data_IF_154034240718
#
_entry.id   IF_154034240718
#
_cell.length_a   1.000
_cell.length_b   1.000
_cell.length_c   1.000
_cell.angle_alpha   90.00
_cell.angle_beta   90.00
_cell.angle_gamma   90.00
#
_symmetry.space_group_name_H-M   'P 1'
#
loop_
_entity.id
_entity.type
_entity.pdbx_description
1 polymer ?
#
# COMPACT_ATOMS: atom_id res chain seq x y z
N UNK A 1 -10.81 -23.20 13.91
CA UNK A 1 -9.57 -23.54 13.14
C UNK A 1 -9.33 -21.89 12.95
N UNK A 2 -8.20 -21.73 13.49
CA UNK A 2 -7.31 -20.73 14.06
C UNK A 2 -7.27 -19.02 12.33
N UNK A 3 -7.77 -18.49 11.86
CA UNK A 3 -6.97 -17.98 10.69
C UNK A 3 -6.07 -16.85 11.32
N UNK A 4 -4.95 -17.31 10.88
CA UNK A 4 -3.60 -16.37 10.77
C UNK A 4 -3.76 -15.37 9.92
N UNK A 5 -4.34 -14.18 10.30
CA UNK A 5 -4.41 -13.37 9.07
C UNK A 5 -2.89 -12.55 8.70
N UNK A 6 -2.15 -13.22 7.69
CA UNK A 6 -1.30 -12.45 7.29
C UNK A 6 -1.06 -11.42 6.80
N UNK A 7 -0.15 -10.43 6.96
CA UNK A 7 -0.14 -8.95 6.51
C UNK A 7 -0.84 -9.00 5.01
N UNK A 8 -1.45 -7.84 4.82
CA UNK A 8 -2.14 -7.52 3.41
C UNK A 8 -1.86 -6.97 2.04
N UNK A 9 -0.21 -7.38 2.42
CA UNK A 9 1.10 -7.05 1.47
C UNK A 9 1.26 -8.82 0.73
N UNK A 10 1.00 -9.84 1.40
CA UNK A 10 1.75 -11.00 1.79
C UNK A 10 0.22 -11.61 1.38
N UNK A 11 -1.24 -11.16 2.08
CA UNK A 11 -2.44 -11.88 1.42
C UNK A 11 -2.50 -11.39 -0.28
N UNK A 12 -2.26 -10.04 -0.48
CA UNK A 12 -1.79 -10.05 -2.20
C UNK A 12 -1.47 -10.90 -2.96
N UNK A 13 -0.07 -11.07 -2.75
CA UNK A 13 1.06 -11.76 -3.38
C UNK A 13 0.23 -13.32 -3.25
N UNK A 14 -0.09 -13.85 -2.36
CA UNK A 14 -0.43 -15.15 -2.36
C UNK A 14 -2.15 -15.56 -3.37
N UNK A 15 -3.08 -13.90 -3.31
CA UNK A 15 -3.68 -14.37 -4.07
C UNK A 15 -3.22 -14.00 -5.88
N UNK A 16 -2.34 -12.95 -6.02
CA UNK A 16 -1.29 -13.18 -7.53
C UNK A 16 -1.15 -14.37 -7.50
N UNK A 17 0.01 -14.96 -7.16
CA UNK A 17 0.08 -16.31 -7.57
C UNK A 17 -0.85 -17.69 -7.51
N UNK A 18 -1.86 -17.48 -6.67
CA UNK A 18 -2.75 -18.54 -6.97
C UNK A 18 -3.86 -18.08 -8.56
N UNK A 19 -3.85 -16.71 -8.77
CA UNK A 19 -4.42 -16.56 -10.51
C UNK A 19 -3.66 -16.40 -11.46
N UNK A 20 -2.29 -16.42 -11.22
CA UNK A 20 -1.38 -16.87 -12.37
C UNK A 20 -1.32 -18.15 -12.59
N UNK A 21 -1.44 -19.03 -11.18
CA UNK A 21 -1.07 -20.71 -11.04
C UNK A 21 -2.55 -21.19 -12.18
N UNK A 22 -3.54 -20.64 -11.84
CA UNK A 22 -5.41 -20.90 -11.90
C UNK A 22 -5.01 -21.57 -13.49
N UNK A 23 -5.56 -22.99 -13.77
CA UNK A 23 -5.59 -23.20 -15.19
C UNK A 23 -6.77 -22.61 -15.88
N UNK A 24 -6.16 -21.71 -17.18
CA UNK A 24 -6.98 -20.65 -17.88
C UNK A 24 -8.88 -21.92 -18.23
N UNK A 25 -9.45 -20.48 -17.96
CA UNK A 25 -10.98 -21.36 -18.84
C UNK A 25 -11.00 -21.04 -20.29
N UNK A 26 -11.09 -22.45 -20.82
CA UNK A 26 -11.24 -22.96 -22.40
C UNK A 26 -12.81 -22.54 -22.68
N UNK A 27 -13.30 -23.48 -22.29
CA UNK A 27 -14.72 -23.24 -22.43
C UNK A 27 -15.93 -23.31 -21.70
N UNK A 28 -16.89 -22.38 -21.42
CA UNK A 28 -17.87 -22.62 -20.64
C UNK A 28 -19.25 -23.89 -21.51
N UNK A 29 -19.31 -24.85 -21.06
CA UNK A 29 -20.51 -25.94 -22.00
C UNK A 29 -22.08 -25.90 -20.79
N UNK A 30 -23.08 -26.08 -21.51
CA UNK A 30 -24.30 -26.45 -20.84
C UNK A 30 -24.94 -27.72 -21.33
N UNK A 31 -25.17 -29.17 -20.22
CA UNK A 31 -25.99 -29.60 -20.80
C UNK A 31 -27.85 -29.77 -19.53
N UNK A 32 -28.36 -30.84 -19.86
CA UNK A 32 -29.47 -30.81 -18.57
C UNK A 32 -28.60 -31.15 -16.97
N UNK A 33 -27.68 -31.17 -16.88
CA UNK A 33 -27.48 -31.56 -15.68
C UNK A 33 -26.86 -29.71 -14.93
N UNK A 34 -26.47 -28.81 -15.95
CA UNK A 34 -25.85 -27.53 -15.77
C UNK A 34 -25.16 -26.73 -16.41
N UNK A 35 -23.94 -25.93 -15.70
CA UNK A 35 -23.19 -25.17 -16.92
C UNK A 35 -21.70 -25.93 -16.22
N UNK A 36 -20.60 -26.28 -17.11
CA UNK A 36 -19.56 -26.77 -17.01
C UNK A 36 -18.46 -25.62 -17.44
N UNK A 37 -17.34 -25.68 -16.50
CA UNK A 37 -16.24 -24.81 -17.06
C UNK A 37 -15.32 -26.40 -17.33
N UNK A 38 -14.62 -26.08 -18.52
CA UNK A 38 -13.77 -26.46 -18.92
C UNK A 38 -12.19 -25.89 -18.92
N UNK A 39 -11.13 -26.89 -18.85
CA UNK A 39 -10.04 -26.65 -19.01
C UNK A 39 -9.48 -27.55 -19.95
N UNK A 40 -7.84 -27.63 -20.15
CA UNK A 40 -7.24 -28.39 -21.20
C UNK A 40 -6.97 -29.39 -20.78
N UNK A 41 -7.53 -30.51 -21.38
CA UNK A 41 -7.10 -31.81 -20.97
C UNK A 41 -6.02 -32.36 -21.51
N UNK A 42 -5.21 -33.48 -20.69
CA UNK A 42 -4.11 -34.20 -21.39
C UNK A 42 -4.12 -34.08 -23.13
N UNK A 43 -5.10 -33.89 -23.51
CA UNK A 43 -5.67 -33.76 -25.39
C UNK A 43 -5.98 -32.67 -25.51
N UNK A 44 -6.06 -31.87 -26.75
CA UNK A 44 -6.44 -30.43 -26.74
C UNK A 44 -7.66 -30.67 -27.06
N UNK A 45 -8.34 -31.99 -27.88
CA UNK A 45 -9.28 -32.23 -28.24
C UNK A 45 -10.30 -32.62 -27.47
N UNK A 46 -9.99 -33.12 -26.04
CA UNK A 46 -10.66 -33.59 -25.09
C UNK A 46 -10.38 -32.46 -23.46
N UNK A 47 -11.47 -31.78 -24.01
CA UNK A 47 -11.30 -30.49 -23.04
C UNK A 47 -12.00 -31.66 -21.27
N UNK A 48 -11.11 -31.20 -20.16
CA UNK A 48 -11.46 -32.01 -18.88
C UNK A 48 -12.43 -30.83 -18.24
N UNK A 49 -13.45 -31.57 -17.20
CA UNK A 49 -14.64 -30.83 -16.77
C UNK A 49 -13.48 -30.49 -15.72
N UNK A 50 -13.83 -29.24 -14.78
CA UNK A 50 -12.94 -28.20 -14.08
C UNK A 50 -13.82 -28.42 -12.73
N UNK A 51 -14.91 -28.34 -13.39
CA UNK A 51 -16.61 -28.09 -12.36
C UNK A 51 -17.13 -27.41 -12.70
N UNK A 52 -18.87 -27.89 -12.15
CA UNK A 52 -20.07 -27.92 -12.47
C UNK A 52 -21.33 -27.06 -12.01
N UNK A 53 -21.80 -26.10 -12.15
CA UNK A 53 -22.71 -25.64 -11.66
C UNK A 53 -23.91 -25.83 -12.01
N UNK A 54 -25.03 -26.51 -11.07
CA UNK A 54 -26.02 -26.98 -11.58
C UNK A 54 -27.24 -26.02 -11.86
N UNK A 55 -28.24 -26.29 -12.56
CA UNK A 55 -29.20 -25.19 -13.10
C UNK A 55 -30.40 -24.30 -11.53
N UNK A 56 -30.14 -25.48 -10.73
CA UNK A 56 -30.71 -24.73 -9.64
C UNK A 56 -30.03 -23.56 -8.98
N UNK A 57 -28.98 -23.03 -9.74
CA UNK A 57 -27.94 -22.53 -8.73
C UNK A 57 -28.41 -20.93 -8.73
N UNK A 58 -29.15 -20.28 -8.07
CA UNK A 58 -29.94 -19.09 -8.33
C UNK A 58 -28.43 -18.11 -9.42
N UNK A 59 -28.68 -17.30 -10.19
CA UNK A 59 -27.93 -16.49 -11.16
C UNK A 59 -26.96 -15.57 -10.43
N UNK A 60 -27.37 -15.18 -9.23
CA UNK A 60 -25.52 -14.55 -8.97
C UNK A 60 -25.13 -15.58 -8.30
N UNK A 61 -25.14 -16.37 -7.70
CA UNK A 61 -24.30 -17.38 -7.19
C UNK A 61 -23.71 -18.18 -8.38
N UNK A 62 -24.40 -18.29 -9.41
CA UNK A 62 -23.67 -19.30 -10.70
C UNK A 62 -22.91 -17.93 -11.48
N UNK A 63 -23.05 -16.96 -11.38
CA UNK A 63 -22.12 -15.83 -12.15
C UNK A 63 -20.88 -15.85 -11.49
N UNK A 64 -20.91 -15.79 -9.72
CA UNK A 64 -19.35 -15.49 -9.64
C UNK A 64 -18.78 -16.73 -9.14
N UNK A 65 -19.75 -18.40 -9.09
CA UNK A 65 -18.84 -19.39 -9.31
C UNK A 65 -18.15 -19.34 -11.06
N UNK A 66 -18.99 -19.21 -11.83
CA UNK A 66 -18.87 -19.03 -13.51
C UNK A 66 -17.76 -17.99 -13.77
N UNK A 67 -16.68 -16.84 -12.95
CA UNK A 67 -16.32 -15.66 -13.03
C UNK A 67 -15.00 -15.41 -11.58
N UNK A 68 -14.94 -16.80 -11.03
CA UNK A 68 -14.18 -16.64 -9.48
C UNK A 68 -12.53 -16.70 -9.97
N UNK A 69 -12.44 -17.19 -11.48
CA UNK A 69 -10.53 -16.56 -11.28
C UNK A 69 -10.70 -15.06 -12.39
N UNK A 70 -11.53 -14.68 -13.22
CA UNK A 70 -11.60 -13.53 -13.44
C UNK A 70 -11.76 -12.58 -13.28
N UNK A 71 -12.32 -12.30 -11.93
CA UNK A 71 -13.25 -11.25 -10.88
C UNK A 71 -11.49 -11.09 -10.05
N UNK A 72 -10.88 -11.75 -9.65
CA UNK A 72 -9.52 -11.46 -8.60
C UNK A 72 -8.51 -10.93 -9.83
N UNK A 73 -8.82 -11.40 -10.57
CA UNK A 73 -7.40 -11.24 -11.87
C UNK A 73 -7.65 -10.09 -12.16
N UNK A 74 -8.88 -9.04 -12.74
CA UNK A 74 -9.32 -8.19 -12.95
C UNK A 74 -9.38 -7.27 -11.88
N UNK A 75 -9.24 -7.73 -10.50
CA UNK A 75 -8.90 -6.34 -9.27
C UNK A 75 -7.75 -6.42 -9.30
N UNK A 76 -6.88 -7.16 -9.49
CA UNK A 76 -5.12 -7.28 -8.93
C UNK A 76 -5.44 -6.18 -10.49
N UNK A 77 -5.58 -6.51 -11.74
CA UNK A 77 -4.92 -5.43 -12.67
C UNK A 77 -5.92 -3.89 -12.26
N UNK A 78 -6.83 -3.32 -11.91
CA UNK A 78 -7.24 -2.43 -11.79
C UNK A 78 -6.50 -1.62 -9.68
N UNK A 79 -5.89 -2.25 -9.07
CA UNK A 79 -4.68 -2.00 -7.82
C UNK A 79 -3.69 -1.84 -8.75
N UNK A 80 -2.97 -2.59 -9.87
CA UNK A 80 -1.64 -2.14 -9.96
C UNK A 80 -1.60 -0.80 -11.00
N UNK A 81 -2.85 -1.08 -11.71
CA UNK A 81 -3.14 0.61 -12.50
C UNK A 81 -3.29 1.58 -11.32
N UNK A 82 -4.05 1.66 -10.67
CA UNK A 82 -3.66 2.80 -9.22
C UNK A 82 -2.45 2.81 -9.08
N UNK A 83 -1.59 1.55 -8.50
CA UNK A 83 -0.30 2.08 -8.35
C UNK A 83 0.82 3.01 -9.03
N UNK A 84 0.72 2.20 -10.39
CA UNK A 84 1.30 3.01 -11.69
C UNK A 84 0.60 4.57 -11.71
N UNK A 85 -0.25 4.67 -11.68
CA UNK A 85 -0.90 5.51 -11.83
C UNK A 85 -0.26 6.82 -10.20
N UNK A 86 0.13 6.23 -9.20
CA UNK A 86 0.75 6.93 -8.20
C UNK A 86 1.71 7.34 -8.34
N UNK A 87 2.54 6.05 -8.92
CA UNK A 87 3.62 6.52 -9.30
C UNK A 87 4.26 7.75 -10.36
N UNK A 88 3.81 7.49 -11.47
CA UNK A 88 3.74 8.55 -12.00
C UNK A 88 3.29 9.98 -12.08
N UNK A 89 2.06 10.54 -11.07
CA UNK A 89 2.29 11.51 -9.90
C UNK A 89 2.87 12.10 -9.31
N UNK A 90 4.00 10.99 -8.78
CA UNK A 90 5.02 11.00 -7.61
C UNK A 90 5.96 11.49 -8.64
N UNK A 91 6.41 11.19 -9.86
CA UNK A 91 7.36 11.47 -10.59
C UNK A 91 7.41 12.62 -11.10
N UNK A 92 6.07 13.25 -11.69
CA UNK A 92 6.01 14.55 -12.47
C UNK A 92 5.91 15.51 -11.13
N UNK A 93 5.37 15.31 -10.04
CA UNK A 93 5.90 15.83 -9.33
C UNK A 93 6.84 16.44 -8.29
N UNK A 94 8.14 15.44 -8.48
CA UNK A 94 9.57 15.69 -8.46
C UNK A 94 9.94 16.33 -9.31
N UNK A 95 10.10 15.98 -10.76
CA UNK A 95 10.51 16.39 -11.70
C UNK A 95 9.56 18.23 -11.50
N UNK A 96 8.56 18.43 -11.28
CA UNK A 96 7.98 20.21 -11.22
C UNK A 96 8.88 20.58 -10.10
N UNK A 97 9.05 20.14 -9.24
CA UNK A 97 10.23 20.54 -7.98
C UNK A 97 11.77 20.77 -8.32
N UNK A 98 11.69 19.81 -9.01
CA UNK A 98 13.87 19.87 -9.76
C UNK A 98 13.32 21.52 -10.38
N UNK A 99 12.45 21.80 -11.45
CA UNK A 99 12.63 22.62 -12.30
C UNK A 99 11.86 24.35 -11.73
N UNK A 100 11.40 23.96 -10.68
CA UNK A 100 11.58 24.95 -9.36
C UNK A 100 12.52 25.50 -9.08
N UNK A 101 13.45 24.40 -8.24
CA UNK A 101 14.69 24.72 -7.96
C UNK A 101 16.10 25.21 -9.12
N UNK A 102 15.98 24.66 -10.12
CA UNK A 102 16.46 25.11 -11.32
C UNK A 102 16.11 26.90 -11.70
N UNK A 103 15.00 27.18 -11.47
CA UNK A 103 14.04 28.51 -11.39
C UNK A 103 14.94 29.56 -10.79
N UNK A 104 15.56 29.31 -9.33
CA UNK A 104 15.83 29.55 -8.12
C UNK A 104 14.94 29.76 -7.33
N UNK A 105 13.76 29.06 -7.71
CA UNK A 105 12.56 29.15 -6.11
C UNK A 105 13.47 27.97 -5.72
N UNK A 106 12.63 28.79 -4.32
CA UNK A 106 12.80 27.62 -2.99
C UNK A 106 12.22 26.41 -3.50
N UNK A 107 13.08 25.22 -3.35
CA UNK A 107 12.48 23.75 -3.28
C UNK A 107 11.42 23.72 -2.69
N UNK A 108 10.23 22.79 -2.63
CA UNK A 108 9.45 22.57 -1.35
C UNK A 108 9.86 21.75 -0.37
N UNK A 109 9.84 22.28 0.67
CA UNK A 109 10.83 22.26 2.02
C UNK A 109 10.63 20.90 2.10
N UNK A 110 11.90 20.24 2.05
CA UNK A 110 12.19 18.84 2.56
C UNK A 110 11.74 18.32 3.99
N UNK A 111 10.78 18.06 4.75
CA UNK A 111 10.46 17.88 5.50
C UNK A 111 11.25 16.63 6.06
N UNK A 112 11.07 15.84 5.38
CA UNK A 112 11.91 14.68 5.57
C UNK A 112 13.16 14.79 5.67
N UNK A 113 14.03 15.38 4.80
CA UNK A 113 15.27 15.73 5.45
C UNK A 113 15.57 16.55 6.73
N UNK A 114 14.67 17.90 6.73
CA UNK A 114 14.74 18.55 8.07
C UNK A 114 14.52 17.91 9.02
N UNK A 115 13.14 16.68 8.80
CA UNK A 115 13.05 15.68 10.75
C UNK A 115 14.25 15.02 10.34
N UNK A 116 14.88 14.28 9.58
CA UNK A 116 16.13 13.61 9.77
C UNK A 116 17.32 14.10 10.64
N UNK A 117 17.24 15.38 9.81
CA UNK A 117 18.63 16.80 10.93
C UNK A 117 17.71 17.01 12.64
N UNK A 118 16.99 17.05 12.68
CA UNK A 118 15.77 17.37 13.80
C UNK A 118 16.41 16.07 14.21
N UNK A 119 16.26 14.78 14.32
CA UNK A 119 15.83 13.49 15.03
C UNK A 119 17.36 13.15 15.71
N UNK A 120 18.69 13.90 14.93
CA UNK A 120 20.04 13.79 15.41
C UNK A 120 20.61 15.24 16.28
N UNK A 121 19.45 16.19 16.41
CA UNK A 121 19.66 17.34 17.35
C UNK A 121 19.52 16.80 18.73
N UNK A 122 20.31 16.83 19.84
CA UNK A 122 20.60 16.61 21.41
C UNK A 122 19.45 16.97 22.10
N UNK A 123 19.22 18.35 21.31
CA UNK A 123 17.70 19.62 21.68
C UNK A 123 16.54 19.15 21.81
N UNK A 124 16.30 18.00 20.26
CA UNK A 124 15.00 17.74 19.73
C UNK A 124 15.19 16.22 20.69
N UNK A 125 16.32 15.60 20.80
CA UNK A 125 15.89 14.53 21.53
C UNK A 125 15.25 14.69 23.20
N UNK A 126 16.21 15.66 23.85
CA UNK A 126 15.21 16.18 25.19
C UNK A 126 13.96 16.33 25.08
N UNK A 127 13.67 16.88 24.17
CA UNK A 127 12.40 17.80 23.60
C UNK A 127 11.50 16.09 23.39
N UNK A 128 11.79 15.28 22.93
CA UNK A 128 11.21 14.17 22.60
C UNK A 128 11.00 13.28 23.67
N UNK A 129 11.91 13.02 24.83
CA UNK A 129 11.69 12.74 25.69
C UNK A 129 11.13 13.53 26.76
N UNK A 130 10.85 14.66 27.08
CA UNK A 130 9.83 15.79 28.05
C UNK A 130 8.58 15.57 27.18
N UNK A 131 8.10 15.27 26.07
CA UNK A 131 6.94 15.76 25.76
C UNK A 131 6.47 14.18 24.95
N UNK A 132 7.29 13.22 24.83
CA UNK A 132 6.19 12.22 24.19
C UNK A 132 7.11 10.68 24.65
N UNK A 133 7.91 11.23 25.58
CA UNK A 133 7.93 9.98 26.72
C UNK A 133 9.09 8.81 26.00
N UNK A 134 10.03 9.09 25.44
CA UNK A 134 10.87 7.99 24.74
C UNK A 134 12.01 7.83 25.98
N UNK A 135 11.77 5.84 26.52
CA UNK A 135 12.70 5.69 27.16
C UNK A 135 13.93 6.00 26.77
N UNK A 136 15.00 5.76 27.57
CA UNK A 136 16.63 5.78 27.52
C UNK A 136 17.39 4.47 27.24
N UNK A 137 17.88 4.55 26.33
CA UNK A 137 19.05 5.82 25.51
C UNK A 137 18.12 6.01 24.76
N UNK A 138 18.32 7.68 24.51
CA UNK A 138 17.58 8.40 23.50
C UNK A 138 18.49 8.28 22.14
N UNK A 139 18.57 7.68 21.34
CA UNK A 139 18.90 7.46 20.06
C UNK A 139 18.37 7.53 19.03
N UNK A 140 18.94 7.71 17.65
CA UNK A 140 18.19 9.10 16.14
C UNK A 140 17.36 7.71 16.10
N UNK A 141 17.29 6.21 16.04
CA UNK A 141 16.81 5.44 15.13
C UNK A 141 15.11 5.56 16.52
N UNK A 142 15.11 5.32 17.81
CA UNK A 142 14.20 5.69 18.79
C UNK A 142 13.35 6.74 18.43
N UNK A 143 13.96 7.74 18.48
CA UNK A 143 13.20 9.30 18.20
C UNK A 143 12.61 9.24 17.06
N UNK A 144 13.35 8.93 15.60
CA UNK A 144 12.82 8.32 14.63
C UNK A 144 11.28 7.84 14.59
N UNK A 145 11.44 6.75 15.45
CA UNK A 145 9.69 5.97 15.25
C UNK A 145 9.42 6.75 16.21
N UNK A 146 9.53 7.24 17.57
CA UNK A 146 8.42 7.77 18.29
C UNK A 146 7.62 9.14 17.09
N UNK A 147 8.81 9.72 16.35
CA UNK A 147 8.17 10.69 15.32
C UNK A 147 7.05 10.55 14.42
N UNK A 148 7.60 9.25 13.71
CA UNK A 148 6.85 8.52 12.89
C UNK A 148 5.53 8.12 13.18
N UNK A 149 5.47 7.42 14.61
CA UNK A 149 4.12 7.30 15.39
C UNK A 149 3.21 8.54 15.53
N UNK A 150 4.08 9.57 16.47
CA UNK A 150 3.69 11.00 16.50
C UNK A 150 2.79 11.28 15.49
N UNK A 151 3.35 11.35 14.35
CA UNK A 151 2.74 12.08 13.01
C UNK A 151 1.70 11.37 12.27
N UNK A 152 1.75 9.86 12.42
CA UNK A 152 1.10 8.89 12.19
C UNK A 152 1.73 8.72 10.85
N UNK A 153 2.61 8.36 10.04
CA UNK A 153 3.14 8.16 9.50
C UNK A 153 3.82 6.95 9.18
N UNK A 154 4.18 6.59 7.88
CA UNK A 154 4.94 4.86 7.92
C UNK A 154 6.87 5.34 7.26
N UNK A 155 7.18 6.48 6.81
CA UNK A 155 8.16 6.63 6.74
C UNK A 155 8.28 8.53 6.52
N UNK A 156 9.72 8.83 6.47
CA UNK A 156 9.96 9.92 6.66
C UNK A 156 9.32 10.92 5.68
N UNK A 157 9.51 10.30 3.78
CA UNK A 157 9.30 10.66 3.01
C UNK A 157 7.61 11.00 2.82
N UNK A 158 7.00 10.17 3.43
CA UNK A 158 5.21 10.64 3.75
C UNK A 158 5.44 12.28 3.98
N UNK A 159 6.53 12.93 4.87
CA UNK A 159 6.45 14.45 4.77
C UNK A 159 6.37 15.01 3.65
N UNK A 160 6.63 14.47 2.78
CA UNK A 160 6.91 15.22 1.49
C UNK A 160 6.09 14.83 0.32
N UNK A 161 5.36 13.90 0.63
CA UNK A 161 3.84 13.75 -0.18
C UNK A 161 2.55 13.49 0.26
N UNK A 162 2.39 13.55 1.56
CA UNK A 162 0.93 14.20 2.10
C UNK A 162 1.44 15.31 2.88
N UNK A 163 -0.01 16.33 2.51
CA UNK A 163 -0.06 17.76 3.17
C UNK A 163 -0.38 17.83 4.82
N UNK A 164 -0.50 16.92 4.73
CA UNK A 164 -1.38 16.53 6.57
C UNK A 164 -0.37 15.84 7.32
N UNK A 165 -0.18 15.31 6.69
CA UNK A 165 1.59 14.80 7.65
C UNK A 165 2.70 16.04 7.79
N UNK A 166 2.79 16.69 6.22
CA UNK A 166 3.34 17.95 6.26
C UNK A 166 2.73 18.90 7.59
N UNK A 167 1.73 19.46 7.93
CA UNK A 167 1.29 20.14 8.90
C UNK A 167 1.54 19.47 9.54
N UNK A 168 1.38 18.77 10.26
CA UNK A 168 2.05 17.69 11.81
C UNK A 168 3.15 18.27 12.05
N UNK A 169 3.77 17.72 10.96
CA UNK A 169 5.35 17.89 11.35
C UNK A 169 5.54 19.64 11.99
N UNK A 170 5.43 20.16 10.90
CA UNK A 170 5.09 21.82 11.19
C UNK A 170 4.65 22.54 12.55
N UNK A 171 3.58 21.84 12.99
CA UNK A 171 3.12 22.03 14.60
C UNK A 171 4.18 21.67 15.38
N UNK A 172 4.75 20.32 15.33
CA UNK A 172 5.84 19.83 16.41
C UNK A 172 7.04 20.53 16.01
N UNK A 173 7.72 20.78 14.66
CA UNK A 173 8.82 21.76 14.81
C UNK A 173 8.47 22.98 15.49
N UNK A 174 7.14 23.70 15.54
CA UNK A 174 7.08 24.92 16.08
C UNK A 174 7.04 24.74 17.65
N UNK A 175 6.38 23.70 18.15
CA UNK A 175 6.38 23.46 19.39
C UNK A 175 7.92 23.32 19.97
N UNK A 176 8.81 22.29 19.37
CA UNK A 176 9.87 22.49 20.17
C UNK A 176 10.42 23.52 19.67
N UNK A 177 10.61 24.46 19.19
CA UNK A 177 10.95 25.76 19.09
C UNK A 177 10.71 26.69 19.77
N UNK A 178 9.02 26.07 20.67
CA UNK A 178 8.85 27.38 21.71
C UNK A 178 9.70 26.63 23.01
N UNK A 179 9.40 25.23 23.26
CA UNK A 179 10.33 24.65 24.09
C UNK A 179 11.59 25.40 24.38
N UNK A 180 11.83 24.79 23.35
CA UNK A 180 13.52 25.50 23.47
C UNK A 180 13.69 27.12 23.78
N UNK A 181 12.60 27.72 23.69
CA UNK A 181 12.96 29.30 24.39
C UNK A 181 12.83 29.34 25.66
N UNK A 182 11.97 28.33 26.46
CA UNK A 182 11.48 28.15 27.92
C UNK A 182 12.21 27.63 28.58
N UNK A 183 13.37 26.97 28.05
CA UNK A 183 14.25 26.45 28.79
C UNK A 183 15.51 26.38 28.82
#
# INVERSE_FOLDING_TARGET
>A
MTQSHLPAKERLERIRSLVVSAAPVKEISSDTAGLHRETDGMDPAEPEVMASVPHTCPTANRELLLKHADIPAQLIRMVDALKQLTERQNADLNALRLKLEEKGGRPAKDYAAECAMKCSEPAFKAFMEARHGIARPLTDERVTDAVRKALMIASRADLNQDRQAAARWRAMVKDFEHWRRRG
#
